data_IF_235733238606
#
_entry.id   IF_235733238606
#
_cell.length_a   1.000
_cell.length_b   1.000
_cell.length_c   1.000
_cell.angle_alpha   90.00
_cell.angle_beta   90.00
_cell.angle_gamma   90.00
#
_symmetry.space_group_name_H-M   'P 1'
#
loop_
_entity.id
_entity.type
_entity.pdbx_description
1 polymer ?
#
# COMPACT_ATOMS: atom_id res chain seq x y z
N UNK A 1 4.72 13.16 -12.49
CA UNK A 1 3.97 13.27 -11.96
C UNK A 1 5.11 12.33 -10.14
N UNK A 2 4.67 13.18 -9.03
CA UNK A 2 5.37 12.58 -7.97
C UNK A 2 4.84 11.33 -7.62
N UNK A 3 5.47 10.69 -7.35
CA UNK A 3 4.63 9.01 -6.22
C UNK A 3 5.58 9.22 -4.73
N UNK A 4 4.70 9.17 -3.55
CA UNK A 4 5.29 9.08 -3.08
C UNK A 4 4.56 7.64 -1.79
N UNK A 5 5.14 6.60 -1.21
CA UNK A 5 4.59 5.98 -0.40
C UNK A 5 5.34 6.36 0.97
N UNK A 6 4.58 6.31 1.98
CA UNK A 6 5.00 6.65 3.57
C UNK A 6 4.41 5.41 4.30
N UNK A 7 4.85 5.09 6.04
CA UNK A 7 3.89 4.08 6.40
C UNK A 7 3.94 4.65 7.79
N UNK A 8 3.38 4.11 9.12
CA UNK A 8 3.35 4.77 10.04
C UNK A 8 3.34 3.19 10.78
N UNK A 9 4.35 3.17 11.87
CA UNK A 9 3.86 2.06 12.64
C UNK A 9 3.23 2.59 13.83
N UNK A 10 2.68 1.94 14.48
CA UNK A 10 2.15 2.40 15.85
C UNK A 10 2.54 2.38 17.10
N UNK A 11 3.41 1.19 17.01
CA UNK A 11 4.21 1.17 18.45
C UNK A 11 5.11 0.06 18.02
N UNK A 12 6.38 0.10 18.99
CA UNK A 12 7.19 -0.85 18.93
C UNK A 12 6.96 -2.44 19.60
N UNK A 13 7.46 -3.03 19.04
CA UNK A 13 6.80 -5.00 19.47
C UNK A 13 8.25 -5.56 19.44
N UNK A 14 7.67 -6.20 19.93
CA UNK A 14 8.56 -7.74 20.33
C UNK A 14 8.97 -9.07 19.21
N UNK A 15 7.84 -8.99 18.97
CA UNK A 15 6.89 -10.13 17.18
C UNK A 15 7.07 -9.09 16.48
N UNK A 16 7.27 -9.57 15.50
CA UNK A 16 6.92 -8.75 13.83
C UNK A 16 5.45 -8.84 13.19
N UNK A 17 4.74 -10.13 14.22
CA UNK A 17 3.70 -10.42 13.75
C UNK A 17 2.76 -9.72 14.60
N UNK A 18 3.10 -8.76 15.43
CA UNK A 18 2.22 -8.06 16.18
C UNK A 18 2.27 -6.56 15.43
N UNK A 19 3.58 -6.28 14.96
CA UNK A 19 3.33 -5.20 14.38
C UNK A 19 2.23 -4.30 13.55
N UNK A 20 1.40 -3.07 14.10
CA UNK A 20 0.51 -2.62 13.91
C UNK A 20 0.87 -1.47 12.93
N UNK A 21 0.11 -1.06 11.65
CA UNK A 21 0.67 -0.11 11.15
C UNK A 21 -0.27 0.41 10.01
N UNK A 22 0.48 1.10 9.18
CA UNK A 22 -0.90 1.94 7.94
C UNK A 22 0.22 2.88 6.80
N UNK A 23 -0.15 2.39 5.57
CA UNK A 23 0.25 2.20 4.47
C UNK A 23 -0.27 3.92 3.84
N UNK A 24 0.43 4.88 3.78
CA UNK A 24 -0.24 5.83 2.87
C UNK A 24 -0.02 6.24 1.41
N UNK A 25 -0.41 6.44 0.47
CA UNK A 25 0.33 6.70 -0.59
C UNK A 25 -0.61 8.17 -1.02
N UNK A 26 0.65 8.71 -1.75
CA UNK A 26 0.07 9.95 -2.19
C UNK A 26 0.90 10.32 -3.80
N UNK A 27 -0.08 10.72 -4.44
CA UNK A 27 0.36 11.28 -5.72
C UNK A 27 0.29 13.16 -6.12
N UNK A 28 1.47 13.57 -6.59
CA UNK A 28 1.44 15.25 -5.98
C UNK A 28 0.81 15.73 -4.91
N UNK A 29 0.89 15.27 -3.76
CA UNK A 29 0.94 15.83 -2.78
C UNK A 29 -0.53 15.47 -2.05
N UNK A 30 -1.27 14.42 -3.50
CA UNK A 30 -2.75 13.92 -3.11
C UNK A 30 -2.63 12.73 -2.55
N UNK A 31 -3.31 12.52 -1.51
CA UNK A 31 -3.42 11.12 -0.82
C UNK A 31 -4.48 10.89 -1.68
N UNK A 32 -4.07 9.27 -1.82
CA UNK A 32 -4.86 8.57 -2.96
C UNK A 32 -5.97 8.01 -2.21
N UNK A 33 -5.95 7.71 -1.04
CA UNK A 33 -7.04 7.21 0.04
C UNK A 33 -7.93 8.39 0.50
N UNK A 34 -8.42 9.20 0.14
CA UNK A 34 -9.40 10.16 -0.07
C UNK A 34 -10.93 9.66 0.73
N UNK A 35 -11.56 9.93 1.80
CA UNK A 35 -12.67 9.18 1.93
C UNK A 35 -13.96 10.28 2.04
N UNK A 36 -15.16 10.54 1.90
CA UNK A 36 -16.50 11.50 1.43
C UNK A 36 -16.51 11.29 3.03
N UNK A 37 -16.27 12.73 3.83
CA UNK A 37 -16.86 13.03 5.29
C UNK A 37 -15.48 12.29 5.89
N UNK A 38 -14.70 12.66 5.99
CA UNK A 38 -13.19 12.55 6.65
C UNK A 38 -13.35 12.60 8.32
N UNK A 39 -14.32 13.82 8.72
CA UNK A 39 -14.57 13.96 10.20
C UNK A 39 -15.66 12.85 10.62
N UNK A 40 -16.28 11.77 10.30
CA UNK A 40 -16.73 10.94 10.46
C UNK A 40 -16.16 9.46 10.64
N UNK A 41 -14.48 9.51 10.35
CA UNK A 41 -13.64 8.14 10.48
C UNK A 41 -13.63 7.89 11.60
N UNK A 42 -14.19 6.97 11.73
CA UNK A 42 -13.69 6.44 13.22
C UNK A 42 -12.99 5.09 13.02
N UNK A 43 -11.04 5.24 12.91
CA UNK A 43 -10.56 3.90 12.95
C UNK A 43 -10.17 3.75 14.41
N UNK A 44 -10.44 3.06 14.75
CA UNK A 44 -10.05 2.04 16.24
C UNK A 44 -8.86 2.03 16.72
N UNK A 45 -7.85 2.95 15.92
CA UNK A 45 -6.29 2.62 16.34
C UNK A 45 -6.01 3.95 16.37
N UNK A 46 -6.83 4.85 15.82
CA UNK A 46 -6.60 6.41 15.57
C UNK A 46 -5.45 6.60 14.41
N UNK A 47 -5.89 6.11 13.38
CA UNK A 47 -4.94 6.37 12.33
C UNK A 47 -5.86 7.18 11.31
N UNK A 48 -5.09 8.47 10.83
CA UNK A 48 -5.57 9.17 9.98
C UNK A 48 -6.39 8.37 8.04
N UNK A 49 -7.32 9.29 8.11
CA UNK A 49 -7.93 8.36 6.84
C UNK A 49 -6.71 8.29 6.06
N UNK A 50 -5.91 9.17 5.57
CA UNK A 50 -4.85 8.42 4.64
C UNK A 50 -4.14 7.61 4.79
N UNK A 51 -4.26 6.51 5.64
CA UNK A 51 -3.34 5.46 5.82
C UNK A 51 -4.55 4.30 5.71
N UNK A 52 -4.13 3.61 4.82
CA UNK A 52 -4.66 2.44 4.61
C UNK A 52 -4.07 0.67 5.26
N UNK A 53 -4.65 -0.06 5.99
CA UNK A 53 -4.25 -1.34 6.20
C UNK A 53 -4.34 -0.78 7.66
N UNK A 54 -3.79 -2.17 8.66
CA UNK A 54 -3.32 -2.58 9.72
C UNK A 54 -2.34 -3.06 10.16
N UNK A 55 -2.03 -3.80 9.31
CA UNK A 55 -0.75 -5.33 9.81
C UNK A 55 -0.04 -4.80 8.43
N UNK A 56 0.70 -3.91 9.23
CA UNK A 56 2.21 -3.28 8.41
C UNK A 56 3.13 -3.96 7.45
N UNK A 57 3.41 -5.31 8.04
CA UNK A 57 4.47 -6.39 6.78
C UNK A 57 3.96 -6.95 6.19
N UNK A 58 2.52 -7.54 6.27
CA UNK A 58 1.40 -8.38 5.47
C UNK A 58 1.25 -7.19 4.52
N UNK A 59 0.57 -5.95 4.34
CA UNK A 59 0.15 -4.80 3.52
C UNK A 59 1.01 -4.38 3.01
N UNK A 60 2.61 -4.05 3.32
CA UNK A 60 3.97 -4.10 3.10
C UNK A 60 4.32 -4.90 1.61
N UNK A 61 4.26 -6.50 2.42
CA UNK A 61 4.38 -7.41 1.56
C UNK A 61 3.84 -7.76 0.18
N UNK A 62 2.14 -7.46 0.36
CA UNK A 62 1.32 -7.79 -0.95
C UNK A 62 1.54 -6.22 -1.97
N UNK A 63 2.07 -5.14 -1.36
CA UNK A 63 2.31 -4.24 -2.21
C UNK A 63 3.90 -4.49 -2.78
N UNK A 64 4.76 -5.39 -2.33
CA UNK A 64 6.11 -5.63 -2.73
C UNK A 64 5.86 -6.76 -3.86
N UNK A 65 5.05 -7.58 -3.61
CA UNK A 65 4.54 -8.46 -4.42
C UNK A 65 3.89 -7.85 -5.85
N UNK A 66 3.07 -6.98 -5.85
CA UNK A 66 2.30 -6.72 -6.66
C UNK A 66 3.07 -5.21 -7.58
N UNK A 67 4.04 -4.50 -6.99
CA UNK A 67 5.10 -3.88 -7.52
C UNK A 67 6.43 -4.77 -7.82
N UNK A 68 6.89 -5.73 -8.11
CA UNK A 68 7.58 -6.52 -8.53
C UNK A 68 7.02 -7.12 -9.98
N UNK A 69 5.67 -7.82 -9.82
CA UNK A 69 4.95 -8.66 -10.95
C UNK A 69 4.59 -6.73 -12.21
N UNK A 70 4.61 -5.67 -11.26
CA UNK A 70 4.16 -4.43 -12.27
C UNK A 70 5.41 -4.07 -13.22
N UNK A 71 6.95 -3.89 -12.63
CA UNK A 71 8.23 -4.16 -12.70
C UNK A 71 8.43 -4.53 -13.19
N UNK A 72 8.17 -6.30 -13.81
CA UNK A 72 8.32 -7.18 -14.49
C UNK A 72 7.63 -7.06 -15.75
N UNK A 73 7.02 -6.28 -15.96
CA UNK A 73 5.60 -6.54 -16.80
C UNK A 73 5.06 -7.96 -17.27
N UNK A 74 4.49 -8.15 -15.74
CA UNK A 74 3.93 -9.78 -15.69
C UNK A 74 2.18 -9.81 -15.55
N UNK A 75 1.95 -7.80 -16.19
CA UNK A 75 0.77 -7.77 -15.85
C UNK A 75 0.51 -6.87 -17.16
N UNK A 76 -0.87 -7.52 -18.31
CA UNK A 76 -1.33 -7.35 -19.52
C UNK A 76 -1.71 -5.58 -19.11
N UNK A 77 -1.71 -5.05 -20.06
CA UNK A 77 -2.36 -3.40 -20.07
C UNK A 77 -3.86 -4.04 -20.23
N UNK A 78 -4.11 -3.13 -19.52
CA UNK A 78 -5.65 -3.18 -18.81
C UNK A 78 -6.21 -3.98 -17.43
N UNK A 79 -5.18 -5.10 -17.25
CA UNK A 79 -5.18 -6.30 -16.66
C UNK A 79 -5.16 -5.34 -15.06
N UNK A 80 -6.55 -6.12 -14.50
CA UNK A 80 -6.78 -5.24 -13.02
C UNK A 80 -5.61 -5.96 -12.06
N UNK A 81 -5.11 -5.72 -11.20
CA UNK A 81 -4.13 -5.90 -9.22
C UNK A 81 -4.60 -5.09 -8.40
N UNK A 82 -5.83 -6.21 -7.52
CA UNK A 82 -6.25 -5.60 -6.31
C UNK A 82 -5.02 -5.92 -5.26
N UNK A 83 -4.84 -5.49 -4.21
CA UNK A 83 -4.20 -5.20 -3.19
C UNK A 83 -5.22 -4.63 -1.96
N UNK A 84 -5.09 -5.63 -1.78
CA UNK A 84 -6.42 -5.13 0.04
C UNK A 84 -6.15 -5.06 1.24
N UNK A 85 -6.63 -4.27 1.79
CA UNK A 85 -5.84 -4.23 3.36
C UNK A 85 -6.71 -4.06 4.38
N UNK A 86 -6.57 -5.61 4.98
CA UNK A 86 -7.21 -6.02 5.95
C UNK A 86 -6.97 -5.13 7.30
N UNK A 87 -7.86 -5.32 8.17
CA UNK A 87 -9.19 -5.49 8.31
C UNK A 87 -10.53 -4.63 7.57
N UNK A 88 -9.93 -3.49 7.24
CA UNK A 88 -10.72 -2.69 6.12
C UNK A 88 -11.06 -3.32 4.65
N UNK A 89 -12.26 -3.33 4.22
CA UNK A 89 -12.96 -3.40 2.86
C UNK A 89 -12.21 -2.45 2.05
N UNK A 90 -10.99 -2.17 2.02
CA UNK A 90 -10.52 -0.77 1.03
C UNK A 90 -9.42 -1.56 0.11
N UNK A 91 -9.36 -1.12 -0.72
CA UNK A 91 -8.31 -1.93 -1.90
C UNK A 91 -8.02 -0.59 -2.66
N UNK A 92 -6.48 -0.97 -3.00
CA UNK A 92 -5.76 -0.51 -4.26
C UNK A 92 -6.00 -1.08 -5.36
N UNK A 93 -5.89 -0.46 -6.55
CA UNK A 93 -6.41 -0.99 -8.11
C UNK A 93 -5.30 -0.44 -8.71
N UNK A 94 -4.53 -1.19 -9.22
CA UNK A 94 -2.68 -1.38 -10.01
C UNK A 94 -3.26 -1.49 -11.26
N UNK A 95 -3.76 -0.76 -12.39
CA UNK A 95 -4.07 -1.01 -13.75
C UNK A 95 -3.08 -0.29 -14.79
N UNK A 96 -2.33 -1.35 -15.36
CA UNK A 96 -1.57 -0.34 -16.63
C UNK A 96 -2.11 0.17 -17.85
N UNK A 97 -1.78 1.01 -17.75
CA UNK A 97 -2.40 1.68 -19.26
C UNK A 97 -1.65 1.96 -20.78
N UNK A 98 -0.29 1.99 -19.96
CA UNK A 98 0.54 1.42 -21.62
C UNK A 98 1.60 0.55 -20.74
N UNK A 99 2.86 0.82 -21.67
CA UNK A 99 4.24 -0.05 -21.20
C UNK A 99 4.75 1.04 -20.11
N UNK A 100 4.84 2.20 -19.81
CA UNK A 100 4.98 2.99 -18.97
C UNK A 100 4.02 3.65 -18.27
N UNK A 101 2.72 4.03 -18.57
CA UNK A 101 1.78 4.44 -17.82
C UNK A 101 1.04 3.72 -16.90
N UNK A 102 0.63 3.79 -15.56
CA UNK A 102 0.12 2.64 -14.57
C UNK A 102 -1.22 3.84 -13.51
N UNK A 103 -2.32 3.18 -13.55
CA UNK A 103 -3.53 3.82 -12.96
C UNK A 103 -3.39 3.06 -11.59
N UNK A 104 -3.08 4.11 -10.45
CA UNK A 104 -3.35 3.58 -9.40
C UNK A 104 -4.99 4.32 -8.62
N UNK A 105 -5.24 3.28 -7.77
CA UNK A 105 -6.37 3.92 -7.41
C UNK A 105 -7.01 3.05 -5.95
N UNK A 106 -7.96 4.05 -5.46
CA UNK A 106 -8.30 3.69 -4.14
C UNK A 106 -9.42 3.16 -4.04
N UNK A 107 -10.49 2.20 -3.59
CA UNK A 107 -11.76 1.88 -3.43
C UNK A 107 -11.50 1.37 -1.95
N UNK A 108 -13.56 1.31 -2.05
CA UNK A 108 -14.03 0.28 -0.65
C UNK A 108 -14.81 -0.16 -1.03
N UNK A 109 -14.98 -1.40 -1.28
CA UNK A 109 -15.72 -2.55 -1.46
C UNK A 109 -17.03 -2.21 -0.17
N UNK A 110 -17.99 -1.76 -0.90
CA UNK A 110 -19.29 -1.39 -0.61
C UNK A 110 -20.06 -3.07 0.22
N UNK A 111 -20.28 -2.92 1.24
CA UNK A 111 -21.33 -3.79 2.24
C UNK A 111 -22.10 -4.06 1.52
N UNK A 112 -22.53 -5.20 1.47
CA UNK A 112 -24.23 -5.56 0.49
C UNK A 112 -24.90 -6.03 2.28
N UNK A 113 -24.76 -5.89 2.97
CA UNK A 113 -25.15 -5.42 4.44
C UNK A 113 -25.85 -4.30 4.54
N UNK A 114 -26.92 -4.37 4.38
CA UNK A 114 -28.25 -2.93 4.73
C UNK A 114 -28.07 -2.23 5.81
N UNK A 115 -27.55 -2.80 6.65
CA UNK A 115 -27.45 -2.38 8.35
C UNK A 115 -27.13 -0.60 7.70
N UNK A 116 -27.79 -0.12 8.88
CA UNK A 116 -27.61 1.77 8.71
C UNK A 116 -26.38 2.24 9.09
N UNK A 117 -25.16 1.95 9.10
CA UNK A 117 -23.81 2.18 9.50
C UNK A 117 -23.50 2.74 7.90
N UNK A 118 -23.12 3.99 7.57
CA UNK A 118 -23.00 4.59 6.43
C UNK A 118 -21.15 3.79 6.36
N UNK A 119 -20.94 3.15 5.93
CA UNK A 119 -19.94 2.77 5.37
C UNK A 119 -18.83 4.27 4.60
N UNK A 120 -18.41 4.44 4.77
CA UNK A 120 -16.99 5.70 4.03
C UNK A 120 -17.47 5.45 2.45
N UNK A 121 -17.35 5.98 1.75
CA UNK A 121 -17.15 5.82 0.59
C UNK A 121 -15.77 7.11 -0.10
N UNK A 122 -14.86 6.09 -1.02
CA UNK A 122 -13.71 7.15 -1.61
C UNK A 122 -14.20 8.00 -1.87
N UNK A 123 -13.52 9.24 -2.35
CA UNK A 123 -13.91 10.43 -2.99
C UNK A 123 -14.11 9.59 -4.30
N UNK A 124 -14.56 10.74 -5.44
CA UNK A 124 -14.89 10.64 -6.75
C UNK A 124 -13.15 10.53 -7.37
N UNK A 125 -12.42 11.16 -7.13
CA UNK A 125 -10.96 11.76 -7.61
C UNK A 125 -10.07 10.23 -7.14
N UNK A 126 -10.26 10.35 -5.99
CA UNK A 126 -9.67 8.61 -5.36
C UNK A 126 -10.31 7.16 -5.69
N UNK A 127 -11.46 7.31 -6.56
CA UNK A 127 -12.15 5.84 -7.00
C UNK A 127 -12.04 6.25 -8.61
N UNK A 128 -11.49 7.38 -9.14
CA UNK A 128 -11.16 7.23 -10.42
C UNK A 128 -9.50 7.18 -10.78
N UNK A 129 -8.66 7.40 -9.77
CA UNK A 129 -7.79 7.06 -9.58
C UNK A 129 -6.87 8.11 -10.32
N UNK A 130 -5.22 8.08 -10.55
CA UNK A 130 -4.23 8.77 -10.89
C UNK A 130 -3.78 8.29 -11.96
N UNK A 131 -3.04 8.75 -12.59
CA UNK A 131 -2.35 8.00 -14.01
C UNK A 131 -0.08 8.59 -13.39
N UNK A 132 0.14 7.61 -13.00
CA UNK A 132 1.63 7.66 -12.56
C UNK A 132 2.41 6.60 -13.80
N UNK A 133 3.94 6.98 -13.53
CA UNK A 133 4.96 6.19 -14.50
C UNK A 133 5.02 4.91 -13.40
N UNK A 134 4.73 4.10 -14.10
CA UNK A 134 4.90 2.23 -13.53
C UNK A 134 6.12 2.06 -12.73
N UNK A 135 7.17 2.82 -13.66
CA UNK A 135 8.60 2.75 -12.63
C UNK A 135 8.90 3.47 -11.68
N UNK A 136 8.31 5.08 -11.40
CA UNK A 136 8.28 5.83 -10.84
C UNK A 136 7.52 4.76 -9.18
N UNK A 137 6.26 4.34 -9.69
CA UNK A 137 5.47 3.77 -8.44
C UNK A 137 6.34 2.85 -7.63
N UNK A 138 7.04 1.91 -8.49
CA UNK A 138 7.51 0.52 -7.92
C UNK A 138 8.82 0.67 -7.07
N UNK A 139 9.54 2.47 -7.61
CA UNK A 139 10.91 2.87 -6.66
C UNK A 139 9.82 3.39 -5.28
N UNK A 140 9.10 4.09 -5.28
CA UNK A 140 8.31 4.79 -4.18
C UNK A 140 7.95 3.95 -3.64
N UNK A 141 7.30 2.63 -3.85
CA UNK A 141 7.53 1.19 -2.86
C UNK A 141 8.36 0.94 -2.44
N UNK A 142 9.70 0.41 -3.04
CA UNK A 142 11.06 0.16 -2.59
C UNK A 142 11.80 0.65 -1.93
N UNK A 143 11.70 1.87 -1.95
CA UNK A 143 12.00 3.13 -0.68
C UNK A 143 11.34 2.94 0.08
N UNK A 144 10.33 3.06 0.76
CA UNK A 144 8.77 3.19 1.70
C UNK A 144 9.42 1.88 2.47
N UNK A 145 9.75 1.00 1.62
CA UNK A 145 9.78 -0.62 2.22
C UNK A 145 11.14 -0.84 2.86
N UNK A 146 12.46 -0.43 2.07
CA UNK A 146 13.45 -0.39 2.41
C UNK A 146 13.58 0.83 4.13
N UNK A 147 13.73 1.71 4.22
CA UNK A 147 13.01 2.56 5.35
C UNK A 147 12.28 1.73 6.73
N UNK A 148 10.99 1.09 6.52
CA UNK A 148 10.48 0.43 6.71
C UNK A 148 11.19 -1.16 7.57
N UNK A 149 12.06 -1.39 6.63
CA UNK A 149 13.16 -2.25 6.99
C UNK A 149 14.13 -2.06 8.54
N UNK A 150 14.87 -1.04 7.79
CA UNK A 150 15.42 -0.19 9.10
C UNK A 150 14.89 0.26 10.15
N UNK A 151 13.80 0.30 9.77
CA UNK A 151 12.99 1.30 11.44
C UNK A 151 12.68 -0.44 12.06
N UNK A 152 12.51 -1.58 11.54
CA UNK A 152 11.76 -2.53 12.56
C UNK A 152 13.38 -3.11 13.18
N UNK A 153 14.38 -3.24 12.01
CA UNK A 153 15.49 -3.40 13.24
C UNK A 153 16.32 -2.41 14.28
N UNK A 154 15.67 -2.00 14.10
CA UNK A 154 16.04 -0.67 15.62
C UNK A 154 15.36 -0.83 16.30
N UNK A 155 14.22 -1.61 16.50
CA UNK A 155 12.95 -2.06 17.61
C UNK A 155 13.50 -3.23 17.78
N UNK A 156 13.05 -3.31 19.44
CA UNK A 156 13.93 -4.12 20.17
C UNK A 156 12.80 -5.54 19.84
N UNK A 157 12.91 -6.08 18.64
CA UNK A 157 12.36 -7.09 17.99
C UNK A 157 13.30 -8.59 18.78
N UNK A 158 12.37 -9.23 19.41
CA UNK A 158 13.07 -11.28 19.38
C UNK A 158 12.35 -12.14 18.78
N UNK A 159 11.32 -11.94 18.31
CA UNK A 159 10.48 -13.03 17.56
C UNK A 159 10.14 -12.51 16.16
N UNK A 160 10.09 -13.69 14.96
CA UNK A 160 9.78 -13.35 13.77
C UNK A 160 10.72 -12.83 12.60
N UNK A 161 11.77 -12.74 12.88
CA UNK A 161 12.65 -12.38 12.33
C UNK A 161 12.93 -13.11 10.66
N UNK A 162 12.71 -14.22 10.93
CA UNK A 162 12.38 -15.01 9.46
C UNK A 162 11.33 -14.11 8.58
N UNK A 163 10.21 -13.68 9.19
CA UNK A 163 8.97 -13.17 8.58
C UNK A 163 10.35 -11.68 7.52
N UNK A 164 11.37 -10.93 8.63
CA UNK A 164 11.62 -9.85 8.14
C UNK A 164 12.85 -10.62 6.73
N UNK A 165 13.35 -11.55 7.06
CA UNK A 165 14.66 -12.12 6.38
C UNK A 165 13.54 -12.63 4.64
N UNK A 166 12.28 -13.30 4.69
CA UNK A 166 11.75 -13.18 3.52
C UNK A 166 10.84 -11.96 3.22
N UNK A 167 10.64 -10.91 3.68
CA UNK A 167 10.27 -10.06 3.29
C UNK A 167 11.59 -9.42 2.58
N UNK A 168 12.45 -9.08 3.22
CA UNK A 168 13.35 -8.54 2.51
C UNK A 168 14.26 -9.13 1.05
N UNK A 169 14.26 -10.68 1.15
CA UNK A 169 14.37 -11.20 -0.18
C UNK A 169 13.27 -11.11 -1.29
N UNK A 170 11.90 -10.47 -0.92
CA UNK A 170 11.43 -9.78 -1.60
C UNK A 170 11.60 -8.45 -2.26
N UNK A 171 12.07 -8.22 -1.42
CA UNK A 171 12.65 -6.40 -1.47
C UNK A 171 13.92 -6.92 -2.57
N UNK A 172 14.35 -7.40 -2.16
CA UNK A 172 15.87 -7.48 -3.17
C UNK A 172 15.24 -7.54 -4.51
N UNK A 173 14.17 -8.69 -4.42
CA UNK A 173 13.80 -9.04 -5.85
C UNK A 173 13.10 -7.98 -6.57
N UNK A 174 12.29 -7.35 -5.58
CA UNK A 174 12.09 -5.99 -6.28
C UNK A 174 13.30 -4.66 -6.82
N UNK A 175 13.97 -4.90 -6.46
CA UNK A 175 15.03 -3.86 -6.30
C UNK A 175 15.70 -4.09 -7.80
N UNK A 176 15.80 -5.19 -7.85
CA UNK A 176 16.18 -6.23 -9.24
C UNK A 176 15.58 -5.94 -10.48
N UNK A 177 14.21 -5.95 -10.20
CA UNK A 177 13.10 -5.72 -11.28
C UNK A 177 12.85 -4.39 -11.56
N UNK A 178 13.46 -3.71 -10.67
CA UNK A 178 13.07 -1.80 -10.91
C UNK A 178 14.34 -1.48 -11.63
N UNK A 179 15.85 -2.00 -11.63
CA UNK A 179 16.74 -1.56 -12.80
C UNK A 179 16.28 -2.13 -14.51
N UNK A 180 15.92 -3.20 -14.32
CA UNK A 180 15.47 -3.36 -15.80
C UNK A 180 14.22 -2.43 -15.89
N UNK A 181 13.16 -1.79 -15.27
CA UNK A 181 12.42 -0.93 -15.68
C UNK A 181 12.87 0.09 -16.25
N UNK A 182 14.22 0.50 -16.23
CA UNK A 182 14.66 1.92 -17.25
C UNK A 182 14.86 1.71 -19.07
#
# INVERSE_FOLDING_TARGET
MNVSVDYSIKEEVIDINDLLGGIAVTVNDDSIARVVNEDNFESRYEWKPTYMGQYIQTDFQRLIDASSMLARNELDIYQTKEITFPPSKSYLLLEPLSEGALRVAYRIRESRDHSTSKTPSADPESACGYVVKRCEFCRAVSEAAHEYVNDVRSMPVEWGMELLEEFEQSLAELDAAIEDCE
#
